data_IF_186789659532
#
_entry.id   IF_186789659532
#
_cell.length_a   1.000
_cell.length_b   1.000
_cell.length_c   1.000
_cell.angle_alpha   90.00
_cell.angle_beta   90.00
_cell.angle_gamma   90.00
#
_symmetry.space_group_name_H-M   'P 1'
#
loop_
_entity.id
_entity.type
_entity.pdbx_description
1 polymer ?
#
# COMPACT_ATOMS: atom_id res chain seq x y z
N UNK A 1 -5.17 -26.37 -13.20
CA UNK A 1 -5.81 -25.53 -13.56
C UNK A 1 -6.54 -24.44 -12.44
N UNK A 2 -6.93 -25.19 -12.08
CA UNK A 2 -8.25 -24.81 -10.72
C UNK A 2 -7.22 -24.55 -9.52
N UNK A 3 -5.91 -25.82 -9.46
CA UNK A 3 -5.51 -25.54 -8.25
C UNK A 3 -4.40 -24.47 -8.10
N UNK A 4 -4.04 -23.29 -9.17
CA UNK A 4 -3.01 -22.63 -9.57
C UNK A 4 -4.11 -21.50 -9.39
N UNK A 5 -5.28 -21.18 -10.01
CA UNK A 5 -6.13 -20.11 -9.46
C UNK A 5 -6.25 -19.72 -8.40
N UNK A 6 -6.53 -21.04 -7.46
CA UNK A 6 -6.58 -20.61 -5.80
C UNK A 6 -5.76 -20.45 -5.21
N UNK A 7 -4.24 -20.30 -5.77
CA UNK A 7 -3.30 -20.01 -4.87
C UNK A 7 -2.67 -18.08 -5.50
N UNK A 8 -3.39 -18.14 -7.04
CA UNK A 8 -3.64 -16.81 -7.13
C UNK A 8 -4.35 -15.41 -6.26
N UNK A 9 -5.68 -16.23 -5.92
CA UNK A 9 -6.81 -15.60 -5.41
C UNK A 9 -6.11 -15.46 -3.77
N UNK A 10 -5.53 -16.77 -3.24
CA UNK A 10 -5.16 -16.14 -1.84
C UNK A 10 -3.73 -15.51 -1.78
N UNK A 11 -3.04 -15.57 -2.60
CA UNK A 11 -1.69 -14.80 -2.97
C UNK A 11 -2.05 -13.97 -2.81
N UNK A 12 -2.93 -13.21 -3.46
CA UNK A 12 -3.07 -11.58 -3.95
C UNK A 12 -4.00 -10.94 -2.08
N UNK A 13 -4.75 -11.81 -1.93
CA UNK A 13 -5.35 -11.56 -0.70
C UNK A 13 -4.18 -11.10 0.69
N UNK A 14 -3.28 -12.47 0.92
CA UNK A 14 -2.03 -12.53 1.82
C UNK A 14 -1.21 -11.36 1.51
N UNK A 15 -0.74 -11.17 0.19
CA UNK A 15 0.22 -9.89 -0.19
C UNK A 15 -0.50 -8.63 0.03
N UNK A 16 -1.82 -8.38 0.17
CA UNK A 16 -2.65 -7.16 0.62
C UNK A 16 -2.92 -6.94 2.06
N UNK A 17 -3.24 -8.70 3.24
CA UNK A 17 -2.69 -8.41 4.23
C UNK A 17 -1.59 -7.84 4.83
N UNK A 18 -0.33 -8.41 4.22
CA UNK A 18 1.01 -8.20 4.51
C UNK A 18 1.12 -6.37 4.12
N UNK A 19 0.65 -6.12 3.24
CA UNK A 19 0.72 -4.79 2.95
C UNK A 19 0.25 -4.10 3.63
N UNK A 20 -0.81 -3.94 4.12
CA UNK A 20 -1.95 -3.77 5.61
C UNK A 20 -1.02 -3.42 6.45
N UNK A 21 -0.92 -4.38 6.70
CA UNK A 21 -0.18 -4.60 8.41
C UNK A 21 1.52 -4.10 8.50
N UNK A 22 2.12 -3.94 7.31
CA UNK A 22 3.24 -3.43 7.41
C UNK A 22 2.71 -1.27 7.18
N UNK A 23 1.68 -1.38 6.55
CA UNK A 23 1.67 0.24 6.14
C UNK A 23 1.33 0.44 7.63
N UNK A 24 0.26 0.23 8.37
CA UNK A 24 -0.08 0.48 9.60
C UNK A 24 0.49 0.46 10.53
N UNK A 25 1.59 -0.98 10.76
CA UNK A 25 2.29 -0.64 11.80
C UNK A 25 3.71 -0.92 12.17
N UNK A 26 4.27 -1.21 11.20
CA UNK A 26 5.72 -0.84 10.73
C UNK A 26 5.21 1.06 10.93
N UNK A 27 5.11 1.22 9.31
CA UNK A 27 5.00 2.71 9.11
C UNK A 27 4.56 3.56 9.90
N UNK A 28 3.39 3.25 9.99
CA UNK A 28 2.44 4.42 11.14
C UNK A 28 2.12 3.96 12.13
N UNK A 29 2.41 2.86 12.70
CA UNK A 29 2.89 2.60 14.32
C UNK A 29 4.19 2.90 14.27
N UNK A 30 5.36 1.95 14.42
CA UNK A 30 6.46 2.24 14.68
C UNK A 30 6.75 3.84 14.14
N UNK A 31 6.78 4.30 12.69
CA UNK A 31 7.46 5.18 12.14
C UNK A 31 6.89 6.54 12.85
N UNK A 32 6.09 6.65 13.99
CA UNK A 32 5.62 7.71 14.71
C UNK A 32 6.59 8.17 15.44
N UNK A 33 7.92 7.16 15.87
CA UNK A 33 8.79 7.15 16.67
C UNK A 33 10.21 7.87 15.74
N UNK A 34 10.80 8.90 16.15
CA UNK A 34 11.98 9.68 15.44
C UNK A 34 12.96 9.04 15.22
N UNK A 35 13.25 7.71 15.68
CA UNK A 35 14.41 6.98 15.81
C UNK A 35 14.10 5.72 14.70
N UNK A 36 12.96 5.50 14.63
CA UNK A 36 12.75 4.43 14.21
C UNK A 36 13.08 4.62 12.34
N UNK A 37 13.54 3.37 11.71
CA UNK A 37 14.20 2.82 10.72
C UNK A 37 13.15 3.00 9.62
N UNK A 38 11.27 3.53 10.13
CA UNK A 38 10.01 3.58 9.77
C UNK A 38 9.85 4.55 9.55
N UNK A 39 10.57 5.92 10.29
CA UNK A 39 9.69 7.21 10.50
C UNK A 39 9.82 7.97 9.20
N UNK A 40 10.79 7.37 8.45
CA UNK A 40 10.75 7.83 6.38
C UNK A 40 9.34 8.44 6.05
N UNK A 41 8.54 7.20 6.30
CA UNK A 41 7.44 7.08 6.11
C UNK A 41 6.50 8.39 5.91
N UNK A 42 6.08 8.59 7.39
CA UNK A 42 5.42 9.41 7.62
C UNK A 42 6.31 10.90 7.74
N UNK A 43 7.49 11.09 8.38
CA UNK A 43 7.90 12.66 8.27
C UNK A 43 9.07 13.30 7.26
N UNK A 44 9.31 11.91 5.99
CA UNK A 44 9.45 12.50 4.67
C UNK A 44 8.29 12.33 3.71
N UNK A 45 7.89 10.94 3.26
CA UNK A 45 7.25 11.04 2.66
C UNK A 45 5.40 11.15 2.55
N UNK A 46 5.03 11.22 3.44
CA UNK A 46 3.58 12.26 4.15
C UNK A 46 3.65 13.67 3.48
N UNK A 47 4.64 13.60 4.49
CA UNK A 47 5.08 15.19 4.60
C UNK A 47 5.35 16.05 3.25
N UNK A 48 5.83 15.36 2.41
CA UNK A 48 6.07 16.10 1.10
C UNK A 48 4.76 15.66 0.40
N UNK A 49 4.15 14.27 0.32
CA UNK A 49 3.17 14.07 -0.55
C UNK A 49 2.20 15.38 0.23
N UNK A 50 1.34 15.31 1.30
CA UNK A 50 0.59 16.30 1.68
C UNK A 50 0.50 17.78 1.33
N UNK A 51 2.17 18.36 1.29
CA UNK A 51 2.56 20.03 1.02
C UNK A 51 2.80 20.31 -0.46
N UNK A 52 2.25 19.14 -1.48
CA UNK A 52 2.79 19.14 -3.03
C UNK A 52 1.68 18.64 -3.21
N UNK A 53 0.12 18.57 -2.82
CA UNK A 53 -0.83 17.98 -3.37
C UNK A 53 -0.96 16.62 -3.92
N UNK A 54 -0.33 15.81 -2.76
CA UNK A 54 -0.61 14.73 -3.25
C UNK A 54 1.06 14.23 -4.31
N UNK A 55 1.78 15.08 -4.46
CA UNK A 55 3.11 14.75 -5.20
C UNK A 55 4.28 14.46 -4.23
N UNK A 56 4.71 13.43 -4.78
CA UNK A 56 6.26 12.82 -4.28
C UNK A 56 7.12 11.95 -5.16
N UNK A 57 7.79 12.75 -5.50
CA UNK A 57 8.55 12.26 -6.94
C UNK A 57 9.87 11.54 -6.72
N UNK A 58 9.88 11.33 -5.73
CA UNK A 58 11.18 10.33 -4.96
C UNK A 58 10.77 9.35 -4.90
N UNK A 59 11.88 8.17 -5.56
CA UNK A 59 11.62 6.70 -5.48
C UNK A 59 12.54 6.67 -3.72
N UNK A 60 11.99 6.40 -2.99
CA UNK A 60 12.52 5.65 -1.81
C UNK A 60 13.51 4.88 -1.85
N UNK A 61 14.63 4.88 -1.65
CA UNK A 61 15.60 3.54 -1.04
C UNK A 61 15.37 2.69 0.05
N UNK A 62 14.33 3.14 0.75
CA UNK A 62 14.12 2.24 2.02
C UNK A 62 12.73 1.10 1.08
N UNK A 63 12.21 1.68 0.26
CA UNK A 63 11.20 0.86 -0.42
C UNK A 63 11.80 0.10 -1.63
N UNK A 64 12.79 0.56 -2.07
CA UNK A 64 13.71 -0.09 -3.08
C UNK A 64 14.48 -1.05 -2.50
N UNK A 65 14.91 -0.93 -1.50
CA UNK A 65 15.73 -2.28 -0.59
C UNK A 65 14.94 -3.08 0.33
N UNK A 66 13.95 -2.65 0.86
CA UNK A 66 13.06 -3.20 1.56
C UNK A 66 11.93 -4.15 1.17
N UNK A 67 11.93 -3.68 -0.46
CA UNK A 67 11.26 -4.62 -1.29
C UNK A 67 11.74 -5.84 -1.40
N UNK A 68 12.63 -6.23 -2.03
CA UNK A 68 13.60 -7.33 -1.94
C UNK A 68 13.88 -7.94 -0.85
N UNK A 69 13.83 -7.50 0.30
CA UNK A 69 14.58 -7.81 1.59
C UNK A 69 12.60 -8.54 2.27
N UNK A 70 12.07 -7.96 1.51
CA UNK A 70 10.24 -8.75 1.72
C UNK A 70 10.14 -9.74 1.04
N UNK A 71 10.21 -9.81 -0.43
CA UNK A 71 9.95 -10.74 -1.11
C UNK A 71 10.74 -11.72 -0.96
N UNK A 72 12.43 -11.70 -0.23
CA UNK A 72 13.05 -12.74 0.34
C UNK A 72 12.52 -13.41 1.61
N UNK A 73 12.39 -12.75 2.56
CA UNK A 73 11.40 -12.83 3.71
C UNK A 73 10.18 -14.30 3.63
N UNK A 74 9.93 -14.06 2.40
CA UNK A 74 8.37 -14.60 2.31
C UNK A 74 8.53 -16.18 1.06
N UNK A 75 10.00 -16.56 0.83
CA UNK A 75 10.66 -17.52 0.13
C UNK A 75 10.43 -19.10 0.79
N UNK A 76 9.61 -18.69 2.05
CA UNK A 76 9.49 -20.19 2.38
C UNK A 76 7.96 -20.42 2.12
N UNK A 77 7.19 -19.48 0.85
CA UNK A 77 5.86 -19.99 0.82
C UNK A 77 6.16 -20.63 -0.69
N UNK A 78 7.25 -20.90 -1.15
CA UNK A 78 7.93 -21.69 -2.77
C UNK A 78 7.43 -23.31 -1.91
N UNK A 79 7.48 -23.38 -0.95
CA UNK A 79 7.73 -25.16 -0.62
C UNK A 79 6.22 -25.31 -0.12
N UNK A 80 5.00 -24.29 0.07
CA UNK A 80 3.75 -24.58 0.09
C UNK A 80 3.00 -24.29 -1.83
N UNK A 81 3.70 -23.35 -2.44
CA UNK A 81 3.15 -23.23 -3.97
C UNK A 81 4.22 -22.53 -4.33
N UNK A 82 4.95 -23.04 -5.79
CA UNK A 82 5.36 -22.09 -6.64
C UNK A 82 4.67 -20.91 -6.44
N UNK A 83 3.38 -21.34 -7.40
CA UNK A 83 2.07 -19.71 -7.85
C UNK A 83 1.82 -18.90 -6.58
N UNK A 84 2.01 -18.98 -5.02
CA UNK A 84 1.49 -18.63 -3.85
C UNK A 84 2.55 -17.35 -4.05
N UNK A 85 3.75 -17.70 -3.57
CA UNK A 85 5.47 -17.08 -4.07
C UNK A 85 5.26 -15.85 -4.89
N UNK A 86 5.20 -16.82 -6.55
CA UNK A 86 5.05 -15.93 -7.54
C UNK A 86 4.65 -14.71 -7.44
N UNK A 87 2.84 -15.14 -6.77
CA UNK A 87 2.09 -14.05 -6.70
C UNK A 87 2.31 -13.04 -5.77
N UNK A 88 2.68 -13.50 -4.76
CA UNK A 88 2.72 -12.46 -3.30
C UNK A 88 4.23 -11.64 -3.66
N UNK A 89 5.04 -11.74 -4.69
CA UNK A 89 6.22 -11.37 -5.47
C UNK A 89 5.85 -10.64 -5.83
N UNK A 90 5.48 -10.69 -7.36
CA UNK A 90 4.50 -10.06 -8.21
C UNK A 90 3.82 -8.87 -7.53
N UNK A 91 3.12 -8.93 -6.70
CA UNK A 91 2.36 -8.07 -5.82
C UNK A 91 2.93 -7.24 -5.68
N UNK A 92 4.58 -7.31 -4.68
CA UNK A 92 5.03 -6.40 -4.44
C UNK A 92 5.83 -5.72 -5.13
N UNK A 93 6.52 -5.79 -6.18
CA UNK A 93 6.81 -5.56 -7.28
C UNK A 93 6.10 -4.30 -7.67
N UNK A 94 4.58 -5.02 -7.85
CA UNK A 94 3.17 -3.84 -8.23
C UNK A 94 3.00 -2.90 -7.43
N UNK A 95 3.36 -3.28 -5.88
CA UNK A 95 3.43 -2.00 -4.66
C UNK A 95 4.37 -1.20 -5.04
N UNK A 96 5.30 -1.44 -5.66
CA UNK A 96 5.97 -0.45 -5.45
C UNK A 96 6.49 0.35 -7.13
N UNK A 97 6.03 -0.54 -7.88
CA UNK A 97 5.58 0.52 -9.11
C UNK A 97 3.82 1.24 -9.01
N UNK A 98 2.98 1.03 -9.01
CA UNK A 98 1.90 1.42 -8.62
C UNK A 98 1.76 2.88 -7.66
N UNK A 99 2.73 2.20 -6.18
CA UNK A 99 2.61 3.47 -5.23
C UNK A 99 3.25 4.86 -6.30
N UNK A 100 4.49 4.44 -6.65
CA UNK A 100 4.65 5.62 -7.24
C UNK A 100 4.48 6.44 -8.48
N UNK A 101 3.69 5.57 -9.43
CA UNK A 101 3.08 6.15 -10.44
C UNK A 101 1.65 7.28 -9.40
N UNK A 102 1.24 6.51 -8.66
CA UNK A 102 -0.34 7.26 -8.21
C UNK A 102 0.58 8.57 -7.54
N UNK A 103 1.83 8.70 -6.93
CA UNK A 103 2.30 10.03 -6.52
C UNK A 103 2.74 10.92 -7.97
N UNK A 104 2.93 10.33 -8.58
CA UNK A 104 3.19 11.34 -10.44
C UNK A 104 2.34 11.57 -10.38
N UNK A 105 0.63 10.62 -10.45
CA UNK A 105 -0.62 11.51 -11.16
C UNK A 105 -1.32 11.44 -10.22
N UNK A 106 -1.48 12.22 -9.35
CA UNK A 106 -3.04 12.98 -8.30
C UNK A 106 -4.16 12.69 -8.86
N UNK A 107 -4.35 13.36 -9.94
CA UNK A 107 -5.88 13.00 -10.57
C UNK A 107 -5.99 12.00 -10.79
N UNK A 108 -5.36 11.26 -11.20
CA UNK A 108 -5.30 9.51 -11.52
C UNK A 108 -5.74 9.38 -10.33
N UNK A 109 -4.29 9.13 -9.17
CA UNK A 109 -5.09 8.26 -7.82
C UNK A 109 -5.82 8.90 -7.20
N UNK A 110 -6.54 10.07 -7.39
CA UNK A 110 -7.64 10.58 -6.63
C UNK A 110 -8.95 9.97 -7.75
N UNK A 111 -9.17 9.25 -8.53
CA UNK A 111 -10.11 9.00 -9.04
C UNK A 111 -10.21 7.47 -9.13
N UNK A 112 -9.47 6.92 -9.45
CA UNK A 112 -9.34 5.22 -9.23
C UNK A 112 -8.87 4.82 -8.24
N UNK A 113 -7.73 5.29 -7.28
CA UNK A 113 -7.31 4.71 -6.22
C UNK A 113 -7.06 5.68 -4.88
N UNK A 114 -8.68 6.27 -4.99
CA UNK A 114 -9.00 7.25 -4.28
C UNK A 114 -8.39 7.18 -2.77
N UNK A 115 -8.23 5.93 -2.61
CA UNK A 115 -8.36 5.19 -0.87
C UNK A 115 -6.96 5.77 -0.63
N UNK A 116 -5.77 5.59 -1.28
CA UNK A 116 -4.46 6.24 -1.05
C UNK A 116 -4.46 7.30 -1.22
N UNK A 117 -5.03 8.22 -2.33
CA UNK A 117 -5.60 9.43 -2.00
C UNK A 117 -6.05 9.97 -0.42
N UNK A 118 -6.81 9.69 0.25
CA UNK A 118 -7.15 10.00 0.94
C UNK A 118 -6.40 9.74 1.94
N UNK A 119 -5.74 8.25 2.44
CA UNK A 119 -4.75 8.09 3.04
C UNK A 119 -3.93 9.01 3.28
N UNK A 120 -3.25 9.78 2.35
CA UNK A 120 -2.77 10.82 2.45
C UNK A 120 -2.98 12.13 3.05
N UNK A 121 -4.26 12.43 1.94
CA UNK A 121 -4.67 14.41 1.69
C UNK A 121 -5.98 14.36 2.92
N UNK A 122 -6.31 13.05 3.75
CA UNK A 122 -7.07 12.95 4.41
C UNK A 122 -7.12 12.74 5.13
N UNK A 123 -7.11 11.30 6.12
CA UNK A 123 -7.23 10.75 7.26
C UNK A 123 -5.77 9.48 7.24
N UNK A 124 -4.47 10.03 7.74
CA UNK A 124 -3.59 9.23 7.44
C UNK A 124 -3.21 7.74 8.31
N UNK A 125 -4.67 7.48 9.17
CA UNK A 125 -4.57 6.42 10.11
C UNK A 125 -6.06 5.52 9.42
N UNK A 126 -6.11 5.59 8.42
CA UNK A 126 -7.27 5.14 7.42
C UNK A 126 -6.92 4.32 5.58
N UNK A 127 -7.50 3.65 5.57
CA UNK A 127 -7.14 3.33 4.09
C UNK A 127 -5.95 2.86 3.94
N UNK A 128 -5.15 1.69 4.14
CA UNK A 128 -4.08 1.53 4.42
C UNK A 128 -3.42 0.81 3.48
N UNK A 129 -4.06 -0.05 2.24
CA UNK A 129 -4.09 -0.35 1.27
C UNK A 129 -3.65 0.38 0.01
N UNK A 130 -2.61 0.30 -0.71
CA UNK A 130 -2.04 1.35 -2.38
C UNK A 130 -3.02 0.70 -2.81
N UNK A 131 -2.41 -1.14 -3.58
CA UNK A 131 -2.46 -1.62 -4.47
C UNK A 131 -3.97 -2.17 -4.08
N UNK A 132 -4.63 -2.53 -3.37
CA UNK A 132 -5.94 -3.19 -3.30
C UNK A 132 -6.27 -2.20 -1.56
N UNK A 133 -7.93 -2.15 -1.24
CA UNK A 133 -8.04 -1.98 -0.18
C UNK A 133 -9.03 -3.41 0.48
N UNK A 134 -8.83 -4.59 0.10
CA UNK A 134 -9.55 -5.79 0.82
C UNK A 134 -9.10 -5.99 1.84
N UNK A 135 -7.81 -5.57 2.85
CA UNK A 135 -8.17 -5.85 4.04
C UNK A 135 -8.82 -4.21 5.10
N UNK A 136 -8.51 -3.35 4.30
CA UNK A 136 -9.39 -1.86 4.62
C UNK A 136 -10.77 -2.27 4.51
N UNK A 137 -11.47 -2.64 3.65
CA UNK A 137 -13.07 -3.04 3.35
C UNK A 137 -12.91 -4.10 4.84
N UNK A 138 -12.50 -5.47 4.98
CA UNK A 138 -12.20 -6.40 5.98
C UNK A 138 -12.70 -5.71 7.37
N UNK A 139 -11.69 -5.09 7.35
CA UNK A 139 -11.23 -4.47 9.20
C UNK A 139 -11.86 -3.11 9.52
N UNK A 140 -12.68 -2.50 8.29
CA UNK A 140 -13.49 -1.62 8.88
C UNK A 140 -12.36 -0.30 8.59
N UNK A 141 -11.84 0.10 8.13
CA UNK A 141 -10.49 0.97 8.28
C UNK A 141 -10.60 1.79 6.56
N UNK A 142 -11.40 1.29 5.83
CA UNK A 142 -11.36 2.34 4.35
C UNK A 142 -12.28 3.12 4.60
N UNK A 143 -11.77 4.94 4.46
CA UNK A 143 -12.33 5.87 4.48
C UNK A 143 -13.44 5.30 2.91
N UNK A 144 -14.72 6.54 3.29
CA UNK A 144 -15.28 6.89 1.85
C UNK A 144 -14.73 7.75 0.59
N UNK A 145 -15.27 7.09 -0.46
CA UNK A 145 -14.50 8.15 -1.37
C UNK A 145 -15.20 9.03 -1.50
N UNK A 146 -13.40 10.16 -1.48
CA UNK A 146 -13.96 11.47 -1.62
C UNK A 146 -14.66 12.02 -3.08
N UNK A 147 -14.60 11.52 -3.73
CA UNK A 147 -15.17 11.73 -5.10
C UNK A 147 -16.97 12.23 -4.96
N UNK A 148 -17.26 11.08 -3.77
CA UNK A 148 -18.70 10.54 -3.89
C UNK A 148 -19.10 11.82 -3.16
N UNK A 149 -19.17 11.87 -1.69
CA UNK A 149 -19.00 12.92 -0.17
C UNK A 149 -19.12 14.23 -0.99
N UNK A 150 -18.25 14.73 -2.17
CA UNK A 150 -18.55 16.00 -2.57
C UNK A 150 -20.13 16.30 -3.09
N UNK A 151 -20.94 14.80 -3.85
CA UNK A 151 -22.17 15.56 -4.36
C UNK A 151 -23.00 15.36 -3.90
N UNK A 152 -22.90 14.71 -2.46
CA UNK A 152 -24.22 15.15 -1.47
C UNK A 152 -23.93 15.99 -0.95
N UNK A 153 -23.19 17.52 -0.73
CA UNK A 153 -23.57 18.73 -0.24
C UNK A 153 -23.74 19.85 -1.39
N UNK A 154 -24.87 19.69 -2.43
CA UNK A 154 -24.94 20.45 -3.06
C UNK A 154 -26.64 19.79 -3.45
#
# INVERSE_FOLDING_TARGET
>A
MIVNFFFVLVGVFYANLAEYLIHRYLFHGYGKKGSSIFAFHIREHHLIAVKNGFIDLRASSKELIGMPVAILLHTPLWLLSPTLFLTVSIYGILFVVIHNMLHRHPAFAKRYFWWHWNHHMRNQNKSWGVVLPLADIITGTLEDNCMKVKNESR
#
